data_IF_217904049793
#
_entry.id   IF_217904049793
#
_cell.length_a   1.000
_cell.length_b   1.000
_cell.length_c   1.000
_cell.angle_alpha   90.00
_cell.angle_beta   90.00
_cell.angle_gamma   90.00
#
_symmetry.space_group_name_H-M   'P 1'
#
loop_
_entity.id
_entity.type
_entity.pdbx_description
1 polymer ?
#
# COMPACT_ATOMS: atom_id res chain seq x y z
N UNK A 1 -19.58 -21.41 6.96
CA UNK A 1 -18.01 -21.96 6.64
C UNK A 1 -17.97 -22.68 4.78
N UNK A 2 -16.76 -23.05 4.40
CA UNK A 2 -16.73 -23.71 2.93
C UNK A 2 -17.72 -25.00 3.12
N UNK A 3 -17.59 -25.60 4.07
CA UNK A 3 -19.32 -26.88 4.48
C UNK A 3 -19.95 -26.45 4.17
N UNK A 4 -20.64 -25.37 5.30
CA UNK A 4 -22.08 -24.88 4.40
C UNK A 4 -22.52 -24.27 3.22
N UNK A 5 -21.19 -23.61 2.49
CA UNK A 5 -21.29 -23.94 1.14
C UNK A 5 -21.15 -24.68 0.46
N UNK A 6 -21.58 -26.14 0.64
CA UNK A 6 -21.49 -27.12 -0.35
C UNK A 6 -19.84 -27.18 -0.54
N UNK A 7 -19.02 -27.03 -0.65
CA UNK A 7 -17.40 -27.19 -1.11
C UNK A 7 -16.59 -27.58 -0.08
N UNK A 8 -16.77 -28.75 0.54
CA UNK A 8 -15.52 -29.48 1.57
C UNK A 8 -14.10 -29.54 0.37
N UNK A 9 -13.30 -29.09 1.53
CA UNK A 9 -12.22 -29.34 0.62
C UNK A 9 -11.76 -31.17 0.65
N UNK A 10 -11.06 -31.37 -0.59
CA UNK A 10 -10.86 -32.48 -0.78
C UNK A 10 -9.29 -32.84 -0.11
N UNK A 11 -9.09 -33.88 0.26
CA UNK A 11 -8.02 -33.95 1.00
C UNK A 11 -6.65 -33.52 0.24
N UNK A 12 -6.55 -33.34 -0.60
CA UNK A 12 -5.58 -32.98 -1.82
C UNK A 12 -5.53 -31.59 -1.46
N UNK A 13 -6.87 -30.56 -1.53
CA UNK A 13 -6.26 -29.44 -1.14
C UNK A 13 -6.01 -29.22 0.23
N UNK A 14 -5.95 -30.00 1.17
CA UNK A 14 -5.70 -29.57 2.48
C UNK A 14 -4.33 -29.99 2.89
N UNK A 15 -3.61 -30.73 1.96
CA UNK A 15 -2.47 -30.70 2.09
C UNK A 15 -1.75 -29.99 1.41
N UNK A 16 -2.33 -29.36 0.32
CA UNK A 16 -1.79 -27.93 -0.68
C UNK A 16 -1.99 -26.64 0.49
N UNK A 17 -2.87 -26.64 1.07
CA UNK A 17 -2.74 -25.35 2.28
C UNK A 17 -1.99 -26.22 3.35
N UNK A 18 -2.07 -26.94 3.81
CA UNK A 18 -0.74 -27.19 4.68
C UNK A 18 0.76 -27.14 4.31
N UNK A 19 1.13 -27.10 2.83
CA UNK A 19 2.21 -26.83 2.63
C UNK A 19 2.27 -25.11 1.81
N UNK A 20 1.29 -24.57 1.94
CA UNK A 20 1.05 -23.07 1.71
C UNK A 20 1.13 -22.20 2.97
N UNK A 21 1.02 -22.81 4.10
CA UNK A 21 1.19 -22.13 5.85
C UNK A 21 2.78 -22.78 6.14
N UNK A 22 3.26 -23.67 5.27
CA UNK A 22 4.36 -23.91 5.45
C UNK A 22 5.52 -22.85 5.09
N UNK A 23 5.62 -22.73 3.57
CA UNK A 23 6.26 -21.79 2.86
C UNK A 23 5.51 -20.55 3.19
N UNK A 24 4.61 -19.64 3.97
CA UNK A 24 4.10 -18.91 4.37
C UNK A 24 5.32 -18.52 5.86
N UNK A 25 4.83 -19.49 6.86
CA UNK A 25 5.73 -19.14 8.07
C UNK A 25 7.90 -19.13 7.53
N UNK A 26 8.11 -20.01 6.88
CA UNK A 26 9.29 -19.65 6.06
C UNK A 26 9.25 -18.18 5.48
N UNK A 27 8.68 -17.51 4.50
CA UNK A 27 8.39 -16.34 4.66
C UNK A 27 8.37 -15.39 5.50
N UNK A 28 8.32 -15.56 6.91
CA UNK A 28 8.13 -14.95 8.02
C UNK A 28 6.80 -14.38 8.40
N UNK A 29 6.20 -15.18 8.16
CA UNK A 29 4.33 -14.87 8.18
C UNK A 29 4.05 -15.59 9.61
N UNK A 30 3.43 -15.21 10.56
CA UNK A 30 3.04 -15.84 12.00
C UNK A 30 1.65 -16.77 11.17
N UNK A 31 1.72 -18.22 11.42
CA UNK A 31 0.77 -18.94 11.16
C UNK A 31 -0.63 -18.84 11.77
N UNK A 32 -0.72 -18.39 12.69
CA UNK A 32 -1.96 -18.12 14.13
C UNK A 32 -2.21 -16.85 12.76
N UNK A 33 -2.02 -15.82 12.62
CA UNK A 33 -2.56 -14.76 11.95
C UNK A 33 -2.86 -14.84 10.75
N UNK A 34 -2.10 -15.99 10.08
CA UNK A 34 -2.85 -16.54 8.68
C UNK A 34 -4.25 -17.12 8.79
N UNK A 35 -4.04 -18.12 9.60
CA UNK A 35 -5.72 -19.30 9.91
C UNK A 35 -6.25 -18.04 10.71
N UNK A 36 -6.07 -17.03 11.39
CA UNK A 36 -7.38 -15.84 11.77
C UNK A 36 -8.09 -15.41 10.07
N UNK A 37 -7.25 -14.81 10.01
CA UNK A 37 -7.41 -14.31 8.52
C UNK A 37 -8.53 -14.90 7.66
N UNK A 38 -8.04 -16.26 7.51
CA UNK A 38 -8.61 -17.55 6.42
C UNK A 38 -10.30 -17.53 7.57
N UNK A 39 -10.16 -17.54 8.49
CA UNK A 39 -11.22 -17.74 9.13
C UNK A 39 -12.53 -16.70 8.64
N UNK A 40 -11.87 -15.14 8.82
CA UNK A 40 -12.70 -14.25 8.50
C UNK A 40 -13.20 -14.34 7.55
N UNK A 41 -12.23 -14.86 5.82
CA UNK A 41 -12.59 -15.12 4.68
C UNK A 41 -12.81 -16.38 4.54
N UNK A 42 -13.72 -17.04 5.20
CA UNK A 42 -14.82 -18.39 5.13
C UNK A 42 -14.07 -19.58 5.20
N UNK A 43 -12.63 -19.70 5.58
CA UNK A 43 -11.64 -20.84 4.89
C UNK A 43 -11.88 -20.72 3.47
N UNK A 44 -12.10 -19.79 2.66
CA UNK A 44 -11.57 -19.84 1.09
C UNK A 44 -9.99 -20.23 0.90
N UNK A 45 -9.21 -19.75 1.31
CA UNK A 45 -7.85 -19.67 1.06
C UNK A 45 -6.96 -19.14 2.31
N UNK A 46 -5.71 -19.32 1.99
CA UNK A 46 -4.59 -18.93 2.58
C UNK A 46 -3.49 -17.83 1.84
N UNK A 47 -3.63 -16.54 2.58
CA UNK A 47 -2.48 -15.43 2.14
C UNK A 47 -2.03 -15.11 2.85
N UNK A 48 -0.75 -14.74 2.58
CA UNK A 48 0.53 -13.84 3.47
C UNK A 48 -0.60 -12.50 4.16
N UNK A 49 -0.21 -12.74 5.21
CA UNK A 49 -0.94 -11.66 6.50
C UNK A 49 -0.79 -9.98 5.95
N UNK A 50 -1.35 -9.21 5.67
CA UNK A 50 -0.86 -7.80 5.06
C UNK A 50 -0.40 -7.61 6.06
N UNK A 51 0.70 -6.90 5.81
CA UNK A 51 1.42 -6.07 7.06
C UNK A 51 0.48 -4.86 6.82
N UNK A 52 0.11 -4.64 8.25
CA UNK A 52 -0.21 -2.97 8.43
C UNK A 52 0.79 -2.04 7.60
N UNK A 53 0.40 -1.40 6.60
CA UNK A 53 1.32 -0.56 6.06
C UNK A 53 1.74 0.37 6.84
N UNK A 54 2.90 0.13 7.71
CA UNK A 54 3.60 1.26 8.08
C UNK A 54 4.19 1.64 7.22
N UNK A 55 3.11 2.43 6.79
CA UNK A 55 3.45 3.79 5.80
C UNK A 55 4.76 4.36 6.06
N UNK A 56 5.83 3.59 5.66
CA UNK A 56 7.12 4.22 5.33
C UNK A 56 7.30 4.75 3.94
N UNK A 57 6.58 5.39 3.64
CA UNK A 57 6.41 7.00 2.55
C UNK A 57 7.71 7.69 2.83
N UNK A 58 9.27 6.40 3.12
CA UNK A 58 10.32 7.22 2.93
C UNK A 58 10.30 8.32 1.71
N UNK A 59 8.73 9.53 1.30
CA UNK A 59 8.77 10.49 1.23
C UNK A 59 10.12 11.48 1.85
N UNK A 60 11.75 10.35 1.60
CA UNK A 60 12.64 11.36 2.38
C UNK A 60 12.92 11.78 0.91
N UNK A 61 13.19 13.23 1.26
CA UNK A 61 14.06 14.11 0.08
C UNK A 61 13.40 13.90 -1.38
N UNK A 62 12.77 15.67 -1.34
CA UNK A 62 12.26 16.65 -2.16
C UNK A 62 12.21 17.76 -1.75
N UNK A 63 13.57 18.02 -1.14
CA UNK A 63 13.40 19.11 -0.48
C UNK A 63 14.99 19.24 -1.34
N UNK A 64 14.83 19.88 -2.20
CA UNK A 64 16.24 20.66 -2.40
C UNK A 64 15.89 21.07 -4.19
N UNK A 65 16.10 22.81 -4.40
CA UNK A 65 16.73 23.61 -5.36
C UNK A 65 15.95 23.65 -6.75
N UNK A 66 14.57 24.07 -6.93
CA UNK A 66 14.04 25.01 -7.82
C UNK A 66 12.62 25.44 -7.02
N UNK A 67 12.44 26.06 -6.13
CA UNK A 67 11.89 27.54 -6.10
C UNK A 67 11.27 27.98 -7.42
N UNK A 68 11.25 27.99 -8.41
CA UNK A 68 10.77 28.37 -9.43
C UNK A 68 9.47 27.69 -10.40
N UNK A 69 8.36 27.81 -10.62
CA UNK A 69 7.14 27.44 -10.83
C UNK A 69 7.68 26.78 -12.59
N UNK A 70 7.83 25.49 -12.69
CA UNK A 70 7.97 24.77 -13.82
C UNK A 70 7.03 25.13 -14.91
N UNK A 71 6.08 25.86 -14.47
CA UNK A 71 4.82 26.15 -15.26
C UNK A 71 5.04 27.51 -15.81
N UNK A 72 5.32 27.60 -17.75
CA UNK A 72 5.71 28.46 -17.95
C UNK A 72 4.57 30.35 -17.59
N UNK A 73 2.93 29.67 -17.40
CA UNK A 73 1.86 30.63 -17.60
C UNK A 73 2.41 31.21 -15.79
N UNK A 74 2.39 29.97 -14.85
CA UNK A 74 2.72 30.49 -13.44
C UNK A 74 4.01 31.48 -13.17
N UNK A 75 4.79 31.29 -13.75
CA UNK A 75 5.86 32.20 -13.93
C UNK A 75 5.84 33.52 -14.70
N UNK A 76 5.34 34.19 -15.34
CA UNK A 76 4.97 35.07 -16.55
C UNK A 76 3.86 35.61 -15.21
N UNK A 77 2.81 35.25 -14.66
CA UNK A 77 1.89 35.77 -13.30
C UNK A 77 2.41 36.29 -12.13
N UNK A 78 3.79 35.62 -11.85
CA UNK A 78 4.47 36.09 -10.76
C UNK A 78 5.08 37.08 -10.96
N UNK A 79 5.52 37.42 -11.89
CA UNK A 79 6.93 38.48 -12.69
C UNK A 79 6.11 39.87 -12.48
N UNK A 80 5.14 39.23 -13.42
CA UNK A 80 3.59 40.92 -13.47
C UNK A 80 3.25 41.37 -12.36
N UNK A 81 3.22 39.97 -11.49
CA UNK A 81 2.71 40.64 -9.92
C UNK A 81 3.57 41.37 -9.30
N UNK A 82 5.11 40.82 -9.51
CA UNK A 82 5.87 41.78 -9.03
C UNK A 82 6.50 43.02 -9.04
N UNK A 83 6.48 43.05 -10.83
CA UNK A 83 6.43 44.30 -11.32
C UNK A 83 5.02 45.90 -10.88
N UNK A 84 4.34 45.25 -10.65
CA UNK A 84 2.97 46.39 -10.55
C UNK A 84 3.50 46.57 -9.06
N UNK A 85 4.25 45.74 -8.10
CA UNK A 85 4.54 45.99 -6.86
C UNK A 85 5.46 46.91 -6.76
N UNK A 86 6.46 46.65 -7.17
CA UNK A 86 7.42 48.10 -7.63
C UNK A 86 7.46 48.77 -8.22
N UNK A 87 5.95 49.57 -8.88
CA UNK A 87 5.75 50.24 -9.53
C UNK A 87 5.17 51.15 -8.57
N UNK A 88 4.29 50.91 -7.30
CA UNK A 88 3.52 50.84 -5.96
C UNK A 88 4.19 51.45 -5.34
N UNK A 89 5.85 51.24 -5.36
CA UNK A 89 6.68 51.66 -4.11
C UNK A 89 7.85 52.44 -4.59
N UNK A 90 7.64 53.33 -5.41
CA UNK A 90 8.48 54.86 -6.04
C UNK A 90 7.55 55.78 -6.00
#
# INVERSE_FOLDING_TARGET
MRKDKGKPPSDRAIELLIGKLEKLRASGHDPGNVLDQSTLQNWTDLYPVKEPDNGNQRHRNQRSDSDEPRDPFVRAAIERKAERAALERG
#
